data_IF_989483012107
#
_entry.id   IF_989483012107
#
_cell.length_a   1.000
_cell.length_b   1.000
_cell.length_c   1.000
_cell.angle_alpha   90.00
_cell.angle_beta   90.00
_cell.angle_gamma   90.00
#
_symmetry.space_group_name_H-M   'P 1'
#
loop_
_entity.id
_entity.type
_entity.pdbx_description
1 polymer ?
#
# COMPACT_ATOMS: atom_id res chain seq x y z
N UNK A 1 15.10 1.37 -27.56
CA UNK A 1 14.21 0.51 -26.72
C UNK A 1 13.46 1.06 -25.38
N UNK A 2 11.98 0.82 -26.23
CA UNK A 2 11.01 1.66 -25.37
C UNK A 2 11.02 1.08 -24.19
N UNK A 3 11.60 1.80 -23.09
CA UNK A 3 11.36 1.86 -21.77
C UNK A 3 9.64 1.53 -21.73
N UNK A 4 8.99 0.41 -21.34
CA UNK A 4 7.62 0.12 -21.34
C UNK A 4 7.59 0.81 -19.42
N UNK A 5 6.74 2.09 -19.20
CA UNK A 5 6.47 2.12 -18.14
C UNK A 5 5.89 0.93 -17.40
N UNK A 6 6.42 0.91 -15.91
CA UNK A 6 5.30 -0.21 -15.18
C UNK A 6 3.79 -0.24 -15.12
N UNK A 7 2.93 -1.12 -15.83
CA UNK A 7 1.70 -0.74 -15.76
C UNK A 7 0.85 -0.42 -14.18
N UNK A 8 1.35 -0.57 -13.16
CA UNK A 8 0.66 -0.03 -11.84
C UNK A 8 0.92 1.31 -11.78
N UNK A 9 1.88 2.15 -12.39
CA UNK A 9 2.57 3.10 -12.16
C UNK A 9 1.32 4.16 -12.66
N UNK A 10 1.13 3.79 -14.36
CA UNK A 10 0.38 4.59 -14.67
C UNK A 10 -1.55 4.09 -14.18
N UNK A 11 -1.88 2.82 -13.39
CA UNK A 11 -2.66 2.59 -12.34
C UNK A 11 -3.04 3.09 -11.25
N UNK A 12 -2.12 3.25 -10.63
CA UNK A 12 -2.01 4.51 -9.40
C UNK A 12 -1.54 5.88 -9.38
N UNK A 13 -1.87 6.20 -10.72
CA UNK A 13 -1.38 7.71 -10.54
C UNK A 13 -1.68 8.43 -9.77
N UNK A 14 -3.37 8.04 -9.40
CA UNK A 14 -4.14 9.69 -8.33
C UNK A 14 -3.98 9.03 -7.62
N UNK A 15 -3.70 8.06 -7.24
CA UNK A 15 -3.58 7.65 -5.65
C UNK A 15 -1.90 8.21 -5.27
N UNK A 16 -0.84 8.30 -6.06
CA UNK A 16 0.44 8.59 -5.67
C UNK A 16 0.29 10.16 -5.64
N UNK A 17 -0.30 10.75 -6.27
CA UNK A 17 -0.60 12.47 -6.57
C UNK A 17 -1.18 12.60 -5.29
N UNK A 18 -1.65 12.21 -4.48
CA UNK A 18 -2.71 12.31 -3.17
C UNK A 18 -0.92 12.61 -2.41
N UNK A 19 -0.20 11.77 -2.30
CA UNK A 19 0.60 12.08 -1.40
C UNK A 19 2.03 13.25 -1.76
N UNK A 20 1.99 14.07 -0.82
CA UNK A 20 1.99 15.61 -0.72
C UNK A 20 3.70 15.76 -0.71
N UNK A 21 4.38 14.66 0.55
CA UNK A 21 5.88 15.37 1.04
C UNK A 21 6.71 14.04 -0.91
N UNK A 22 7.36 15.06 -1.25
CA UNK A 22 7.89 14.87 -2.35
C UNK A 22 8.81 13.76 -2.44
N UNK A 23 9.51 13.76 -0.56
CA UNK A 23 10.28 12.09 -0.48
C UNK A 23 9.52 10.82 -0.04
N UNK A 24 8.50 11.40 0.11
CA UNK A 24 7.33 10.32 0.21
C UNK A 24 7.07 9.32 -0.95
N UNK A 25 6.46 10.59 -1.82
CA UNK A 25 6.29 10.34 -2.98
C UNK A 25 7.31 9.87 -3.93
N UNK A 26 8.55 10.26 -4.20
CA UNK A 26 9.41 9.62 -5.05
C UNK A 26 9.62 8.22 -4.82
N UNK A 27 9.99 8.50 -2.36
CA UNK A 27 10.02 6.44 -2.55
C UNK A 27 8.90 5.50 -2.79
N UNK A 28 7.63 6.08 -2.68
CA UNK A 28 6.35 5.32 -3.45
C UNK A 28 6.53 4.74 -4.53
N UNK A 29 7.27 6.09 -5.65
CA UNK A 29 7.04 5.87 -7.24
C UNK A 29 7.74 4.67 -7.28
N UNK A 30 9.12 4.76 -6.74
CA UNK A 30 10.40 4.13 -7.29
C UNK A 30 10.36 2.98 -6.90
N UNK A 31 9.11 2.79 -5.37
CA UNK A 31 9.41 1.14 -4.91
C UNK A 31 8.30 0.30 -5.79
N UNK A 32 7.04 1.01 -6.49
CA UNK A 32 6.17 0.68 -6.93
C UNK A 32 6.63 0.52 -8.38
N UNK A 33 7.51 1.33 -8.78
CA UNK A 33 8.34 1.20 -10.32
C UNK A 33 9.26 0.07 -10.58
N UNK A 34 10.00 -0.54 -9.57
CA UNK A 34 10.68 -1.96 -9.34
C UNK A 34 9.97 -3.34 -9.03
N UNK A 35 8.75 -2.83 -8.52
CA UNK A 35 7.86 -4.45 -8.29
C UNK A 35 7.66 -5.27 -9.73
N UNK A 36 7.61 -6.35 -8.65
CA UNK A 36 7.69 -7.52 -9.42
C UNK A 36 6.68 -7.77 -10.89
N UNK A 37 7.07 -8.02 -12.28
CA UNK A 37 5.99 -8.13 -12.92
C UNK A 37 4.84 -8.60 -12.83
N UNK A 38 5.07 -9.73 -12.15
CA UNK A 38 3.51 -10.77 -11.67
C UNK A 38 2.48 -9.60 -10.91
N UNK A 39 3.01 -8.58 -10.18
CA UNK A 39 2.25 -7.38 -9.96
C UNK A 39 1.36 -6.61 -10.56
N UNK A 40 2.21 -5.99 -11.43
CA UNK A 40 1.78 -5.40 -12.65
C UNK A 40 0.85 -5.46 -13.57
N UNK A 41 0.85 -7.08 -13.42
CA UNK A 41 0.35 -7.58 -14.85
C UNK A 41 -1.17 -8.44 -14.46
N UNK A 42 -1.30 -8.31 -12.91
CA UNK A 42 -2.43 -8.66 -11.96
C UNK A 42 -2.94 -7.69 -11.57
N UNK A 43 -4.43 -7.55 -12.48
CA UNK A 43 -5.46 -6.45 -12.14
C UNK A 43 -6.23 -6.79 -11.20
N UNK A 44 -6.97 -7.72 -10.69
CA UNK A 44 -7.42 -8.00 -9.53
C UNK A 44 -6.38 -7.58 -8.38
N UNK A 45 -5.29 -7.97 -7.64
CA UNK A 45 -4.54 -7.67 -7.07
C UNK A 45 -4.81 -6.35 -7.14
N UNK A 46 -3.98 -5.49 -8.11
CA UNK A 46 -4.24 -3.85 -8.09
C UNK A 46 -5.29 -3.53 -7.96
N UNK A 47 -6.71 -4.02 -8.29
CA UNK A 47 -7.34 -3.74 -7.56
C UNK A 47 -7.94 -3.58 -6.42
N UNK A 48 -7.58 -4.74 -5.22
CA UNK A 48 -8.15 -5.22 -4.22
C UNK A 48 -6.60 -4.01 -3.50
N UNK A 49 -5.67 -4.09 -3.88
CA UNK A 49 -4.66 -2.75 -3.35
C UNK A 49 -4.95 -1.37 -3.38
N UNK A 50 -6.06 -1.34 -4.69
CA UNK A 50 -6.83 0.50 -4.63
C UNK A 50 -8.15 0.77 -4.03
N UNK A 51 -8.88 -0.61 -3.68
CA UNK A 51 -9.75 -1.12 -2.60
C UNK A 51 -9.11 -0.39 -1.47
N UNK A 52 -8.34 -1.26 -1.17
CA UNK A 52 -7.54 -1.09 0.59
C UNK A 52 -6.97 0.33 0.59
N UNK A 53 -6.47 0.72 -0.11
CA UNK A 53 -6.05 2.37 -0.23
C UNK A 53 -7.37 3.76 -0.27
N UNK A 54 -8.59 3.12 -0.55
CA UNK A 54 -9.95 4.03 -0.11
C UNK A 54 -10.45 4.28 0.67
N UNK A 55 -10.48 3.04 1.08
CA UNK A 55 -10.68 2.48 2.77
C UNK A 55 -9.98 3.35 3.01
N UNK A 56 -8.71 3.19 3.52
CA UNK A 56 -7.79 3.92 4.83
C UNK A 56 -7.85 5.25 4.11
N UNK A 57 -8.27 5.90 3.34
CA UNK A 57 -8.24 7.07 3.10
C UNK A 57 -9.75 7.28 3.57
N UNK A 58 -10.67 6.83 3.31
CA UNK A 58 -11.78 7.03 4.23
C UNK A 58 -11.39 7.34 5.76
N UNK A 59 -10.91 6.16 6.48
CA UNK A 59 -10.59 6.21 7.87
C UNK A 59 -10.09 7.26 8.30
N UNK A 60 -9.34 7.80 7.50
CA UNK A 60 -8.00 8.47 8.11
C UNK A 60 -8.94 10.05 7.99
N UNK A 61 -9.59 9.92 6.80
CA UNK A 61 -10.32 11.14 7.12
C UNK A 61 -11.30 11.70 7.93
N UNK A 62 -12.21 10.08 8.16
CA UNK A 62 -12.96 10.76 9.70
C UNK A 62 -12.33 10.73 11.06
N UNK A 63 -11.17 10.23 11.17
CA UNK A 63 -10.20 10.53 11.93
C UNK A 63 -9.38 12.00 12.50
N UNK A 64 -9.60 12.41 11.32
CA UNK A 64 -9.15 13.83 10.64
C UNK A 64 -7.49 14.01 11.02
N UNK A 65 -6.55 12.29 10.54
CA UNK A 65 -5.17 12.57 10.40
C UNK A 65 -4.77 13.09 8.96
N UNK A 66 -3.93 13.76 9.66
CA UNK A 66 -2.99 14.87 8.01
C UNK A 66 -2.13 14.61 8.44
N UNK A 67 -0.86 15.19 7.85
CA UNK A 67 0.40 15.19 7.03
C UNK A 67 0.73 13.70 6.73
N UNK A 68 2.29 14.23 6.85
CA UNK A 68 3.21 12.81 6.92
C UNK A 68 2.92 11.29 6.78
N UNK A 69 2.72 11.03 7.97
CA UNK A 69 2.02 9.88 8.65
C UNK A 69 0.77 9.76 7.64
N UNK A 70 -0.02 10.47 7.62
CA UNK A 70 -1.16 9.73 6.57
C UNK A 70 -0.52 9.61 5.35
N UNK A 71 0.03 10.56 4.90
CA UNK A 71 0.66 9.86 3.57
C UNK A 71 1.61 8.54 3.45
N UNK A 72 2.39 8.56 4.21
CA UNK A 72 3.19 7.47 4.29
C UNK A 72 2.15 6.44 4.45
N UNK A 73 1.31 6.22 5.46
CA UNK A 73 0.21 5.04 5.38
C UNK A 73 -0.72 4.82 4.09
N UNK A 74 -1.23 6.11 3.29
CA UNK A 74 -1.34 5.58 2.07
C UNK A 74 -0.97 5.06 0.89
N UNK A 75 0.68 6.02 1.31
CA UNK A 75 1.59 5.13 0.01
C UNK A 75 1.69 3.40 0.63
N UNK A 76 1.90 3.14 1.92
CA UNK A 76 1.72 2.15 2.29
C UNK A 76 1.42 1.18 1.54
N UNK A 77 -0.41 1.09 1.58
CA UNK A 77 -1.55 0.19 0.72
C UNK A 77 -0.37 -0.50 -0.70
N UNK A 78 0.27 0.52 -1.44
CA UNK A 78 0.80 0.60 -2.72
C UNK A 78 1.57 -0.63 -2.92
N UNK A 79 2.19 -0.60 -1.76
CA UNK A 79 3.49 -1.68 -1.71
C UNK A 79 3.02 -2.66 -0.79
N UNK A 80 1.81 -3.10 -0.14
CA UNK A 80 1.87 -4.39 0.82
C UNK A 80 1.76 -5.82 -0.35
N UNK A 81 1.16 -5.98 -1.14
CA UNK A 81 1.14 -7.13 -1.63
C UNK A 81 2.07 -7.21 -3.29
N UNK A 82 3.04 -6.61 -2.78
CA UNK A 82 3.56 -6.30 -4.13
C UNK A 82 4.72 -7.99 -4.50
N UNK A 83 4.71 -8.23 -3.24
CA UNK A 83 5.29 -9.59 -3.70
C UNK A 83 4.25 -10.97 -3.59
N UNK A 84 2.76 -10.55 -3.91
CA UNK A 84 2.16 -11.47 -3.33
C UNK A 84 1.47 -12.96 -4.35
N UNK A 85 2.38 -12.83 -5.77
CA UNK A 85 2.09 -13.68 -6.76
C UNK A 85 3.81 -13.94 -7.07
N UNK A 86 4.93 -13.57 -6.16
CA UNK A 86 6.34 -14.31 -5.98
C UNK A 86 5.99 -15.30 -5.45
N UNK A 87 5.03 -16.41 -4.62
CA UNK A 87 5.14 -17.19 -3.52
C UNK A 87 4.14 -18.25 -4.16
N UNK A 88 4.66 -19.74 -4.42
CA UNK A 88 3.18 -20.83 -4.55
C UNK A 88 2.15 -20.32 -3.51
N UNK A 89 1.22 -21.24 -3.67
CA UNK A 89 -0.07 -20.50 -3.09
C UNK A 89 0.30 -21.08 -1.66
N UNK A 90 0.52 -22.21 -1.67
CA UNK A 90 0.87 -22.47 0.33
C UNK A 90 1.84 -21.54 1.31
N UNK A 91 2.59 -20.88 0.35
CA UNK A 91 3.43 -19.76 0.65
C UNK A 91 2.98 -17.93 0.89
N UNK A 92 2.10 -18.02 0.44
CA UNK A 92 1.77 -16.54 0.22
C UNK A 92 1.54 -15.63 0.96
N UNK A 93 1.47 -16.41 2.48
CA UNK A 93 1.34 -15.69 3.45
C UNK A 93 2.15 -15.20 3.71
N UNK A 94 3.44 -15.35 3.13
CA UNK A 94 4.86 -14.81 3.26
C UNK A 94 4.89 -13.56 2.89
N UNK A 95 4.14 -13.17 1.85
CA UNK A 95 4.72 -12.19 0.91
C UNK A 95 5.04 -10.64 1.90
N UNK A 96 4.07 -10.39 2.77
CA UNK A 96 4.44 -9.22 3.69
C UNK A 96 5.53 -9.21 3.99
N UNK A 97 6.80 -10.20 4.99
CA UNK A 97 7.81 -10.38 5.05
C UNK A 97 8.56 -9.86 4.13
N UNK A 98 8.37 -10.59 2.88
CA UNK A 98 9.29 -10.71 1.69
C UNK A 98 9.43 -9.04 1.12
N UNK A 99 8.27 -8.53 1.42
CA UNK A 99 8.13 -7.09 0.33
C UNK A 99 9.72 -6.21 1.14
N UNK A 100 10.68 -6.31 2.37
CA UNK A 100 10.87 -5.63 3.12
C UNK A 100 12.31 -6.17 2.33
N UNK A 101 12.47 -7.60 2.20
CA UNK A 101 13.68 -7.94 1.71
C UNK A 101 14.58 -7.63 0.06
N UNK A 102 12.89 -7.99 -0.51
CA UNK A 102 13.10 -7.13 -1.88
C UNK A 102 13.34 -5.62 -2.17
N UNK A 103 12.66 -4.69 -1.48
CA UNK A 103 12.63 -3.47 -1.80
C UNK A 103 14.49 -2.86 -1.10
N UNK A 104 14.56 -3.69 -0.03
CA UNK A 104 16.12 -3.77 0.56
C UNK A 104 17.20 -4.02 -0.47
N UNK A 105 16.78 -5.04 -1.03
CA UNK A 105 17.85 -5.04 -2.32
C UNK A 105 17.92 -4.68 -3.27
N UNK A 106 16.76 -3.86 -3.40
CA UNK A 106 16.88 -2.65 -4.55
C UNK A 106 17.44 -1.49 -4.06
N UNK A 107 17.88 -1.30 -2.84
CA UNK A 107 18.32 -0.15 -1.98
C UNK A 107 17.26 1.06 -1.80
N UNK A 108 15.62 0.80 -1.69
CA UNK A 108 15.20 1.56 -1.42
C UNK A 108 14.77 2.17 0.02
N UNK A 109 15.76 1.34 0.98
CA UNK A 109 15.72 2.08 2.25
C UNK A 109 16.72 2.99 2.42
N UNK A 110 17.52 3.41 1.45
CA UNK A 110 18.22 4.38 1.23
C UNK A 110 16.94 5.60 0.82
N UNK A 111 16.70 5.67 0.32
CA UNK A 111 15.62 6.79 -0.58
C UNK A 111 14.89 7.16 0.71
N UNK A 112 14.78 6.87 1.90
CA UNK A 112 13.88 7.28 2.80
C UNK A 112 14.45 7.75 4.42
N UNK A 113 14.47 8.59 5.09
CA UNK A 113 14.57 8.56 6.60
C UNK A 113 14.41 7.10 7.13
N UNK A 114 15.33 6.05 8.20
CA UNK A 114 15.26 4.78 8.54
C UNK A 114 13.97 4.83 9.08
N UNK A 115 13.84 6.15 10.37
CA UNK A 115 12.62 5.90 10.72
C UNK A 115 11.11 5.52 10.03
N UNK A 116 11.34 6.21 9.13
CA UNK A 116 9.97 6.52 8.14
C UNK A 116 9.91 4.95 7.36
N UNK A 117 11.00 4.23 7.62
CA UNK A 117 11.36 2.69 6.46
C UNK A 117 10.66 2.14 7.42
N UNK A 118 11.01 1.90 8.33
CA UNK A 118 11.04 0.95 9.58
C UNK A 118 9.25 0.95 9.85
N UNK A 119 8.27 2.22 10.06
CA UNK A 119 7.46 2.16 9.95
C UNK A 119 6.01 1.58 9.10
N UNK A 120 6.77 1.82 7.93
CA UNK A 120 6.62 1.53 6.79
C UNK A 120 6.75 0.06 6.51
N UNK A 121 7.61 -0.58 6.63
CA UNK A 121 7.44 -2.20 7.03
C UNK A 121 7.19 -2.63 7.90
N UNK A 122 6.85 -2.07 9.15
CA UNK A 122 5.83 -2.61 10.60
C UNK A 122 4.50 -2.70 9.72
N UNK A 123 3.84 -1.77 9.15
CA UNK A 123 2.89 -1.11 8.63
C UNK A 123 2.43 -2.43 7.52
N UNK A 124 3.14 -2.78 6.29
CA UNK A 124 3.05 -3.78 5.57
C UNK A 124 3.43 -5.22 6.12
N UNK A 125 4.69 -5.25 6.90
CA UNK A 125 4.20 -6.96 8.12
C UNK A 125 2.73 -6.99 8.64
N UNK A 126 2.62 -6.05 9.11
CA UNK A 126 1.15 -6.44 9.77
C UNK A 126 -0.09 -6.22 8.56
N UNK A 127 -0.06 -6.29 7.76
CA UNK A 127 -1.42 -5.63 7.08
C UNK A 127 -2.37 -6.40 6.97
N UNK A 128 -2.21 -8.21 6.97
CA UNK A 128 -3.10 -8.93 7.54
C UNK A 128 -3.25 -9.20 8.36
N UNK A 129 -3.34 -8.41 9.67
CA UNK A 129 -3.32 -8.12 11.14
C UNK A 129 -3.47 -10.05 11.49
N UNK A 130 -4.46 -10.63 12.32
CA UNK A 130 -4.46 -11.88 13.03
C UNK A 130 -4.60 -13.10 11.61
N UNK A 131 -4.33 -12.37 10.63
CA UNK A 131 -4.12 -13.89 9.43
C UNK A 131 -3.02 -13.96 8.67
N UNK A 132 -1.72 -13.46 9.23
CA UNK A 132 -0.55 -12.73 8.62
C UNK A 132 0.42 -13.50 8.78
N UNK A 133 1.52 -13.74 8.65
CA UNK A 133 2.73 -14.89 8.33
C UNK A 133 2.61 -14.94 10.21
N UNK A 134 2.58 -14.02 11.40
CA UNK A 134 3.20 -14.39 12.67
C UNK A 134 2.14 -13.42 13.34
N UNK A 135 1.93 -14.21 14.55
CA UNK A 135 1.10 -13.40 15.40
C UNK A 135 2.14 -12.14 16.24
N UNK A 136 3.14 -12.10 16.05
CA UNK A 136 4.05 -11.02 16.48
C UNK A 136 4.14 -9.77 15.41
N UNK A 137 3.80 -9.98 14.48
CA UNK A 137 3.87 -9.01 13.21
C UNK A 137 2.65 -8.21 13.63
N UNK A 138 1.65 -8.94 14.13
CA UNK A 138 -0.03 -8.33 14.45
C UNK A 138 -0.21 -6.99 14.86
N UNK A 139 -0.96 -6.03 13.66
CA UNK A 139 -1.36 -4.45 14.15
C UNK A 139 -2.23 -4.53 15.78
N UNK A 140 -1.74 -4.05 16.77
CA UNK A 140 -2.51 -3.58 17.49
C UNK A 140 -3.49 -2.46 17.55
N UNK A 141 -4.77 -2.59 18.10
CA UNK A 141 -5.65 -1.56 18.27
C UNK A 141 -4.91 -0.57 18.84
N UNK A 142 -4.95 0.81 18.14
CA UNK A 142 -4.49 2.06 18.48
C UNK A 142 -3.29 2.49 17.59
N UNK A 143 -3.01 1.58 16.89
CA UNK A 143 -1.34 2.07 15.95
C UNK A 143 -1.61 2.36 14.88
N UNK A 144 -1.01 3.04 13.69
CA UNK A 144 -1.17 3.13 12.65
C UNK A 144 -1.28 2.20 11.81
N UNK A 145 -0.51 1.02 11.97
CA UNK A 145 -0.63 -0.03 10.92
C UNK A 145 -2.06 -1.15 11.48
N UNK A 146 -2.80 -0.86 12.23
CA UNK A 146 -3.73 -1.33 12.49
C UNK A 146 -5.00 -0.68 11.47
N UNK A 147 -5.19 0.25 11.55
CA UNK A 147 -6.01 1.35 10.61
C UNK A 147 -5.94 0.31 8.89
N UNK A 148 -4.43 0.57 8.67
CA UNK A 148 -4.00 -0.42 7.13
C UNK A 148 -4.78 -1.48 7.47
N UNK A 149 -4.44 -2.45 8.17
CA UNK A 149 -4.98 -3.93 8.41
C UNK A 149 -6.01 -3.62 8.23
N UNK A 150 -6.99 -3.10 8.80
CA UNK A 150 -8.87 -2.61 9.12
C UNK A 150 -9.08 -2.82 7.54
N UNK A 151 -8.31 -1.86 7.18
CA UNK A 151 -8.75 -1.61 5.35
C UNK A 151 -8.69 -2.75 4.55
N UNK A 152 -7.57 -3.53 4.88
CA UNK A 152 -7.56 -4.74 3.97
C UNK A 152 -8.49 -5.77 4.09
N UNK A 153 -9.05 -5.68 5.69
CA UNK A 153 -9.75 -6.59 5.99
C UNK A 153 -11.05 -5.82 5.56
N UNK A 154 -11.37 -5.09 5.14
CA UNK A 154 -12.77 -4.64 4.37
C UNK A 154 -12.57 -4.84 3.20
N UNK A 155 -11.28 -4.54 2.74
CA UNK A 155 -11.59 -4.55 0.97
C UNK A 155 -11.91 -6.16 0.80
N UNK A 156 -11.60 -7.34 1.78
CA UNK A 156 -11.93 -8.67 1.45
C UNK A 156 -13.30 -9.11 1.48
N UNK A 157 -14.18 -8.07 2.13
CA UNK A 157 -15.51 -8.27 2.21
C UNK A 157 -16.06 -8.52 0.28
N UNK A 158 -16.72 -9.37 -0.31
CA UNK A 158 -17.21 -9.63 -1.44
C UNK A 158 -18.54 -8.83 -1.54
N UNK A 159 -18.92 -7.70 -0.54
CA UNK A 159 -19.66 -6.73 -1.21
C UNK A 159 -19.60 -5.50 -0.94
N UNK A 160 -18.52 -5.22 -0.61
CA UNK A 160 -17.58 -3.65 -0.56
C UNK A 160 -17.60 -3.64 -1.98
N UNK A 161 -17.97 -2.61 -2.42
CA UNK A 161 -17.85 -2.38 -3.76
C UNK A 161 -17.39 -0.51 -3.84
N UNK A 162 -16.23 -0.38 -4.57
CA UNK A 162 -15.68 0.85 -4.31
C UNK A 162 -16.13 1.80 -5.64
N UNK A 163 -16.85 2.93 -5.91
CA UNK A 163 -16.57 3.79 -6.99
C UNK A 163 -15.42 4.76 -7.01
N UNK A 164 -14.33 4.34 -6.84
CA UNK A 164 -13.18 5.47 -6.48
C UNK A 164 -13.35 6.28 -7.64
N UNK A 165 -13.45 6.75 -8.84
CA UNK A 165 -14.05 7.62 -9.90
C UNK A 165 -15.06 8.65 -9.22
N UNK A 166 -15.91 8.66 -8.61
CA UNK A 166 -16.91 9.11 -7.58
C UNK A 166 -16.21 9.97 -6.45
N UNK A 167 -15.39 8.67 -5.38
CA UNK A 167 -14.94 9.65 -4.11
C UNK A 167 -13.61 10.69 -4.53
N UNK A 168 -12.95 10.14 -6.30
CA UNK A 168 -12.10 11.65 -6.34
C UNK A 168 -12.82 12.61 -7.15
N UNK A 169 -13.82 12.62 -7.78
CA UNK A 169 -14.45 13.70 -7.59
C UNK A 169 -15.22 14.67 -6.97
N UNK A 170 -15.81 14.00 -5.50
CA UNK A 170 -16.24 14.64 -4.94
C UNK A 170 -14.98 15.42 -3.64
N UNK A 171 -14.29 15.28 -3.61
CA UNK A 171 -13.01 15.36 -3.18
C UNK A 171 -12.69 16.69 -3.85
N UNK A 172 -12.71 16.83 -4.92
CA UNK A 172 -12.30 18.28 -5.55
C UNK A 172 -13.67 19.30 -5.61
N UNK A 173 -14.56 18.65 -5.08
CA UNK A 173 -15.86 19.90 -5.46
C UNK A 173 -15.85 20.43 -4.26
N UNK A 174 -15.45 20.32 -2.91
CA UNK A 174 -15.79 19.97 -1.86
C UNK A 174 -14.19 21.42 -1.69
N UNK A 175 -13.42 21.77 -2.49
CA UNK A 175 -12.58 22.80 -1.91
C UNK A 175 -13.09 24.48 -2.79
#
# INVERSE_FOLDING_TARGET
>A
MMIHKPKALDYFKKELEQIKDANLQTFFYNSLAIAPKSFHNDEGLMEYTKKAFYILYGFLNQRQIIGTVREALLGTTLLCDIMFNEFEDEMKKLHPVAVRTYLENHGMNKEIQQGLWENIMRAIEAHHGNKGASPSLDAKPGTAEYELAQAFIVAHMPYVNIYWEDLYNEGKHKK
#
